data_IF_738157072070
#
_entry.id   IF_738157072070
#
_cell.length_a   1.000
_cell.length_b   1.000
_cell.length_c   1.000
_cell.angle_alpha   90.00
_cell.angle_beta   90.00
_cell.angle_gamma   90.00
#
_symmetry.space_group_name_H-M   'P 1'
#
loop_
_entity.id
_entity.type
_entity.pdbx_description
1 polymer ?
#
# COMPACT_ATOMS: atom_id res chain seq x y z
N UNK A 1 -19.10 16.75 5.99
CA UNK A 1 -18.59 15.49 5.22
C UNK A 1 -19.32 14.28 5.71
N UNK A 2 -20.00 13.65 4.65
CA UNK A 2 -20.69 12.48 5.08
C UNK A 2 -19.80 11.00 5.22
N UNK A 3 -19.50 10.37 6.05
CA UNK A 3 -18.53 9.43 6.07
C UNK A 3 -19.80 8.32 5.56
N UNK A 4 -19.32 7.55 4.84
CA UNK A 4 -20.10 6.51 4.00
C UNK A 4 -19.97 5.16 4.67
N UNK A 5 -20.77 5.16 5.65
CA UNK A 5 -20.31 3.70 6.13
C UNK A 5 -20.42 2.56 5.68
N UNK A 6 -21.04 2.26 4.17
CA UNK A 6 -21.60 1.06 3.70
C UNK A 6 -19.76 1.43 2.69
N UNK A 7 -19.15 1.87 2.43
CA UNK A 7 -17.66 1.51 2.10
C UNK A 7 -16.81 1.30 2.86
N UNK A 8 -17.25 1.63 4.10
CA UNK A 8 -16.27 1.18 5.25
C UNK A 8 -16.44 -0.46 5.50
N UNK A 9 -17.94 -0.37 5.51
CA UNK A 9 -17.71 -1.85 5.32
C UNK A 9 -17.25 -3.14 4.56
N UNK A 10 -17.36 -2.58 3.53
CA UNK A 10 -17.09 -3.25 2.25
C UNK A 10 -15.65 -3.31 2.32
N UNK A 11 -14.43 -1.96 2.66
CA UNK A 11 -13.60 -2.12 2.38
C UNK A 11 -12.86 -3.18 3.71
N UNK A 12 -13.96 -3.74 4.88
CA UNK A 12 -13.88 -4.33 5.67
C UNK A 12 -13.63 -6.34 5.16
N UNK A 13 -14.37 -6.19 4.21
CA UNK A 13 -14.75 -7.95 3.74
C UNK A 13 -12.75 -8.04 3.06
N UNK A 14 -12.54 -9.60 3.73
CA UNK A 14 -11.78 -10.24 3.07
C UNK A 14 -11.44 -10.26 1.79
N UNK A 15 -11.95 -10.22 0.97
CA UNK A 15 -11.35 -9.89 -0.93
C UNK A 15 -10.90 -8.41 -0.96
N UNK A 16 -11.66 -7.52 -0.70
CA UNK A 16 -10.74 -6.43 -0.59
C UNK A 16 -10.17 -5.92 0.54
N UNK A 17 -9.76 -7.00 1.88
CA UNK A 17 -8.60 -6.14 2.58
C UNK A 17 -7.19 -7.18 2.27
N UNK A 18 -6.79 -8.09 1.46
CA UNK A 18 -5.79 -9.30 1.60
C UNK A 18 -4.95 -8.45 0.64
N UNK A 19 -5.11 -7.59 -0.03
CA UNK A 19 -4.31 -6.84 -1.20
C UNK A 19 -4.58 -5.46 -1.01
N UNK A 20 -4.33 -5.05 -0.40
CA UNK A 20 -4.25 -3.28 0.04
C UNK A 20 -3.46 -2.24 -0.56
N UNK A 21 -4.11 -1.14 -1.82
CA UNK A 21 -3.32 -0.79 -2.96
C UNK A 21 -3.77 0.85 -2.23
N UNK A 22 -2.83 1.56 -1.92
CA UNK A 22 -2.66 2.75 -1.50
C UNK A 22 -2.24 3.76 -2.59
N UNK A 23 -2.44 3.84 -3.83
CA UNK A 23 -2.11 4.41 -5.03
C UNK A 23 -3.42 4.94 -5.49
N UNK A 24 -2.84 6.36 -6.17
CA UNK A 24 -3.94 6.84 -7.15
C UNK A 24 -3.10 6.57 -8.59
N UNK A 25 -4.17 6.18 -9.19
CA UNK A 25 -3.56 5.85 -10.88
C UNK A 25 -4.17 7.38 -11.62
N UNK A 26 -3.42 7.64 -12.47
CA UNK A 26 -3.91 8.56 -13.42
C UNK A 26 -4.76 7.73 -14.81
N UNK A 27 -5.35 8.34 -15.49
CA UNK A 27 -5.48 7.72 -17.01
C UNK A 27 -4.40 7.80 -17.85
N UNK A 28 -3.50 8.39 -17.67
CA UNK A 28 -2.05 8.23 -18.38
C UNK A 28 -1.22 7.02 -17.65
N UNK A 29 -1.54 6.33 -16.75
CA UNK A 29 -0.95 5.21 -16.43
C UNK A 29 0.31 5.73 -15.08
N UNK A 30 0.01 7.29 -14.98
CA UNK A 30 1.39 7.50 -13.35
C UNK A 30 0.79 7.57 -12.63
N UNK A 31 1.23 7.34 -11.40
CA UNK A 31 0.96 7.15 -10.02
C UNK A 31 1.46 8.47 -9.43
N UNK A 32 0.34 8.77 -8.92
CA UNK A 32 0.58 9.98 -7.59
C UNK A 32 0.51 9.53 -6.47
N UNK A 33 0.78 10.05 -5.62
CA UNK A 33 0.69 10.19 -3.69
C UNK A 33 -0.83 10.37 -3.73
N UNK A 34 -1.51 9.30 -2.93
CA UNK A 34 -2.50 9.81 -2.27
C UNK A 34 -2.80 10.88 -1.63
N UNK A 35 -3.62 12.06 -1.69
CA UNK A 35 -4.25 12.97 -0.63
C UNK A 35 -3.94 12.79 0.72
N UNK A 36 -3.17 13.45 1.23
CA UNK A 36 -2.83 13.87 2.63
C UNK A 36 -3.92 13.18 3.55
N UNK A 37 -5.24 13.65 3.24
CA UNK A 37 -6.16 13.84 4.19
C UNK A 37 -7.08 12.26 3.79
N UNK A 38 -6.60 11.50 2.64
CA UNK A 38 -7.46 10.26 2.83
C UNK A 38 -6.35 9.27 3.20
N UNK A 39 -5.03 9.56 3.33
CA UNK A 39 -4.19 8.90 3.64
C UNK A 39 -4.17 8.97 5.29
N UNK A 40 -4.12 9.85 5.91
CA UNK A 40 -4.43 10.11 7.37
C UNK A 40 -5.45 9.33 7.80
N UNK A 41 -6.86 9.14 7.17
CA UNK A 41 -8.44 8.61 7.21
C UNK A 41 -7.88 6.65 6.93
N UNK A 42 -6.61 6.71 6.17
CA UNK A 42 -6.47 4.95 6.33
C UNK A 42 -5.53 4.92 7.32
N UNK A 43 -4.28 5.46 7.52
CA UNK A 43 -3.46 5.45 8.35
C UNK A 43 -4.27 5.46 9.91
N UNK A 44 -4.84 6.35 10.18
CA UNK A 44 -5.40 6.17 11.57
C UNK A 44 -6.87 6.02 12.01
N UNK A 45 -7.88 5.18 10.88
CA UNK A 45 -9.06 5.01 11.04
C UNK A 45 -9.51 3.31 10.33
N UNK A 46 -8.65 3.57 9.53
CA UNK A 46 -8.87 1.80 8.50
C UNK A 46 -8.23 0.47 9.11
N UNK A 47 -6.51 1.00 9.24
CA UNK A 47 -5.59 0.05 8.71
C UNK A 47 -5.64 -0.69 10.14
N UNK A 48 -5.51 0.02 11.33
CA UNK A 48 -5.38 -0.48 12.77
C UNK A 48 -6.56 -1.56 13.08
N UNK A 49 -8.02 -1.52 12.15
CA UNK A 49 -9.23 -2.30 12.34
C UNK A 49 -9.24 -3.68 11.37
N UNK A 50 -8.09 -3.26 10.31
CA UNK A 50 -7.90 -4.50 9.12
C UNK A 50 -6.55 -5.20 8.97
N UNK A 51 -5.17 -4.66 9.81
CA UNK A 51 -4.16 -4.64 9.85
C UNK A 51 -3.83 -6.36 9.64
N UNK A 52 -4.68 -7.12 10.55
CA UNK A 52 -4.76 -8.40 10.72
C UNK A 52 -4.69 -9.29 9.19
N UNK A 53 -5.75 -8.56 8.91
CA UNK A 53 -6.19 -9.21 7.24
C UNK A 53 -5.30 -8.98 6.08
N UNK A 54 -4.61 -8.25 6.26
CA UNK A 54 -3.56 -7.38 5.02
C UNK A 54 -2.56 -8.65 4.90
N UNK A 55 -2.23 -8.50 3.74
CA UNK A 55 -1.25 -9.70 3.11
C UNK A 55 -0.25 -9.33 2.47
N UNK A 56 -0.27 -8.27 1.52
CA UNK A 56 -0.11 -7.28 0.48
C UNK A 56 -0.21 -5.43 0.64
N UNK A 57 0.65 -5.12 0.44
CA UNK A 57 0.72 -3.62 0.58
C UNK A 57 1.44 -3.04 -0.82
N UNK A 58 0.53 -2.05 -1.50
CA UNK A 58 1.14 -1.69 -2.68
C UNK A 58 1.29 0.05 -2.24
N UNK A 59 2.05 0.72 -2.57
CA UNK A 59 2.26 2.09 -1.44
C UNK A 59 3.20 2.76 -2.42
N UNK A 60 3.30 4.01 -2.76
CA UNK A 60 4.01 5.52 -2.92
C UNK A 60 4.94 5.21 -2.34
N UNK A 61 6.34 5.49 -2.46
CA UNK A 61 7.85 5.27 -1.83
C UNK A 61 7.70 6.27 -0.52
N UNK A 62 6.86 7.53 -0.84
CA UNK A 62 7.03 8.61 0.47
C UNK A 62 5.61 8.46 1.65
N UNK A 63 4.95 7.55 1.12
CA UNK A 63 4.01 7.28 2.08
C UNK A 63 4.27 5.96 2.94
N UNK A 64 5.36 5.24 2.51
CA UNK A 64 5.44 3.66 3.12
C UNK A 64 5.83 3.85 4.76
N UNK A 65 6.63 5.00 5.36
CA UNK A 65 6.87 5.39 6.56
C UNK A 65 5.66 5.36 7.35
N UNK A 66 4.96 6.18 7.31
CA UNK A 66 3.62 6.37 7.55
C UNK A 66 2.68 5.20 7.70
N UNK A 67 2.43 4.39 6.18
CA UNK A 67 1.45 3.60 6.31
C UNK A 67 2.30 2.31 7.30
N UNK A 68 3.40 1.61 7.28
CA UNK A 68 3.82 0.90 8.04
C UNK A 68 4.32 1.03 9.67
N UNK A 69 4.24 1.90 9.53
CA UNK A 69 4.15 2.75 11.32
C UNK A 69 2.20 3.04 11.91
N UNK A 70 1.68 2.71 11.01
CA UNK A 70 0.35 2.93 10.96
C UNK A 70 -0.13 1.82 12.16
N UNK A 71 0.18 0.32 12.01
CA UNK A 71 -0.12 -0.55 12.73
C UNK A 71 0.67 -1.79 12.52
N UNK A 72 0.89 -2.86 13.44
CA UNK A 72 1.43 -4.22 13.39
C UNK A 72 0.74 -4.64 12.22
N UNK A 73 1.65 -5.64 11.50
CA UNK A 73 0.43 -5.98 10.02
C UNK A 73 1.37 -7.85 10.04
N UNK A 74 0.72 -8.72 11.20
CA UNK A 74 1.15 -10.10 11.55
C UNK A 74 1.47 -11.07 10.42
N UNK A 75 0.48 -10.53 9.26
CA UNK A 75 0.22 -11.73 8.22
C UNK A 75 0.71 -10.66 6.62
N UNK A 76 1.59 -9.90 7.57
CA UNK A 76 2.11 -9.37 5.72
C UNK A 76 2.99 -10.34 5.13
N UNK A 77 3.51 -10.42 3.77
CA UNK A 77 4.39 -10.97 3.12
C UNK A 77 4.72 -10.54 1.89
N UNK A 78 4.33 -9.26 1.51
CA UNK A 78 4.57 -8.57 0.42
C UNK A 78 4.60 -7.41 0.45
N UNK A 79 5.41 -6.16 -0.51
CA UNK A 79 5.04 -5.04 -0.66
C UNK A 79 5.84 -4.45 -1.81
N UNK A 80 4.66 -3.80 -2.37
CA UNK A 80 5.01 -3.57 -3.52
C UNK A 80 5.43 -2.11 -3.35
N UNK A 81 6.58 -1.48 -3.65
CA UNK A 81 6.41 0.22 -4.26
C UNK A 81 7.07 0.75 -5.51
N UNK A 82 6.44 1.86 -5.36
CA UNK A 82 6.42 2.76 -6.49
C UNK A 82 7.06 3.97 -6.41
N UNK A 83 7.30 5.01 -7.49
CA UNK A 83 8.35 5.89 -7.35
C UNK A 83 9.03 5.62 -6.51
N UNK A 84 9.90 4.90 -6.34
CA UNK A 84 10.97 4.60 -5.56
C UNK A 84 12.02 5.54 -6.40
N UNK A 85 13.23 6.58 -5.39
CA UNK A 85 14.37 7.26 -6.03
C UNK A 85 14.99 6.14 -7.02
N UNK A 86 15.63 7.03 -8.30
CA UNK A 86 16.67 5.94 -8.90
C UNK A 86 17.50 5.45 -8.20
N UNK A 87 18.40 6.29 -7.56
CA UNK A 87 19.80 6.23 -6.38
C UNK A 87 19.19 5.19 -5.01
N UNK A 88 18.00 5.02 -4.82
CA UNK A 88 17.54 4.16 -3.82
C UNK A 88 17.33 2.58 -4.45
N UNK A 89 16.56 2.73 -5.53
CA UNK A 89 16.30 1.58 -6.04
C UNK A 89 17.61 0.70 -6.66
N UNK A 90 18.32 1.37 -7.04
CA UNK A 90 19.95 1.12 -7.87
C UNK A 90 20.50 0.59 -6.46
N UNK A 91 20.62 0.95 -5.16
CA UNK A 91 21.16 0.87 -4.22
C UNK A 91 20.62 -1.07 -4.06
N UNK A 92 19.55 -1.05 -3.54
CA UNK A 92 18.47 -1.94 -3.61
C UNK A 92 18.92 -3.21 -4.53
N UNK A 93 19.10 -3.03 -5.67
CA UNK A 93 19.22 -3.74 -6.98
C UNK A 93 20.74 -4.40 -6.91
N UNK A 94 21.98 -3.61 -6.65
CA UNK A 94 23.01 -3.63 -7.23
C UNK A 94 24.08 -4.50 -5.83
N UNK A 95 23.39 -4.68 -4.96
CA UNK A 95 23.60 -5.86 -3.72
C UNK A 95 23.42 -7.41 -4.20
N UNK A 96 22.12 -7.65 -4.61
CA UNK A 96 21.14 -8.36 -4.90
C UNK A 96 21.10 -9.42 -6.33
N UNK A 97 21.06 -10.66 -6.10
CA UNK A 97 20.74 -11.52 -7.35
C UNK A 97 19.05 -11.60 -7.43
N UNK A 98 18.72 -11.07 -8.75
CA UNK A 98 16.89 -11.31 -8.83
C UNK A 98 16.68 -12.68 -9.24
N UNK A 99 16.05 -13.66 -9.63
CA UNK A 99 15.43 -14.34 -10.68
C UNK A 99 14.25 -13.73 -10.71
N UNK A 100 14.15 -13.61 -12.20
CA UNK A 100 12.86 -13.10 -12.52
C UNK A 100 12.30 -14.75 -13.25
N UNK A 101 11.17 -14.79 -12.23
CA UNK A 101 10.31 -15.60 -12.51
C UNK A 101 9.13 -15.24 -13.74
N UNK A 102 9.08 -16.06 -14.77
CA UNK A 102 7.69 -15.38 -15.77
C UNK A 102 6.73 -16.28 -15.33
N UNK A 103 6.03 -15.61 -15.17
CA UNK A 103 4.48 -16.34 -14.87
C UNK A 103 3.70 -16.49 -16.29
N UNK A 104 3.59 -17.24 -16.59
CA UNK A 104 2.78 -17.52 -17.93
C UNK A 104 1.44 -17.18 -17.75
#
# INVERSE_FOLDING_TARGET
MGINTRLDQIIRDPIFTRRLTLLRWSPTDFIYPLDNTILDRFCLQIIPQICHKIKWLNLESSSIERVLLAADYPNLYGLGLHNVEDKTAINIFKSKKFAFDYLN
#
